data_IF_027847952749
#
_entry.id   IF_027847952749
#
_cell.length_a   1.000
_cell.length_b   1.000
_cell.length_c   1.000
_cell.angle_alpha   90.00
_cell.angle_beta   90.00
_cell.angle_gamma   90.00
#
_symmetry.space_group_name_H-M   'P 1'
#
loop_
_entity.id
_entity.type
_entity.pdbx_description
1 polymer ?
#
# COMPACT_ATOMS: atom_id res chain seq x y z
N UNK A 1 -9.42 -12.17 -27.68
CA UNK A 1 -8.14 -11.85 -27.06
C UNK A 1 -7.17 -10.63 -27.91
N UNK A 2 -6.75 -9.81 -26.58
CA UNK A 2 -5.70 -9.12 -26.29
C UNK A 2 -4.57 -8.88 -25.86
N UNK A 3 -3.07 -9.30 -26.60
CA UNK A 3 -1.84 -9.05 -25.53
C UNK A 3 -1.47 -8.01 -25.48
N UNK A 4 -1.28 -7.86 -23.83
CA UNK A 4 -0.41 -6.20 -24.23
C UNK A 4 0.69 -6.03 -22.94
N UNK A 5 1.64 -5.68 -22.84
CA UNK A 5 2.19 -5.27 -21.33
C UNK A 5 1.87 -3.54 -20.95
N UNK A 6 1.27 -3.18 -21.70
CA UNK A 6 0.29 -1.65 -20.78
C UNK A 6 -0.79 -2.37 -19.87
N UNK A 7 -0.82 -2.22 -18.51
CA UNK A 7 -1.56 -2.08 -17.74
C UNK A 7 -2.85 -1.21 -17.94
N UNK A 8 -2.84 -0.02 -18.34
CA UNK A 8 -3.35 0.84 -18.67
C UNK A 8 -4.65 0.27 -20.10
N UNK A 9 -4.13 -0.14 -21.09
CA UNK A 9 -4.69 -0.17 -21.51
C UNK A 9 -5.50 -1.42 -21.31
N UNK A 10 -5.07 -2.20 -21.12
CA UNK A 10 -5.25 -3.69 -20.31
C UNK A 10 -6.90 -3.71 -19.33
N UNK A 11 -6.50 -2.29 -18.04
CA UNK A 11 -7.30 -1.85 -17.51
C UNK A 11 -8.85 -1.50 -17.87
N UNK A 12 -8.58 -0.74 -18.94
CA UNK A 12 -9.43 0.20 -19.55
C UNK A 12 -10.71 -0.64 -20.84
N UNK A 13 -10.01 -1.78 -21.51
CA UNK A 13 -10.15 -2.70 -22.51
C UNK A 13 -11.10 -3.59 -21.97
N UNK A 14 -10.18 -4.23 -21.07
CA UNK A 14 -11.00 -5.95 -20.33
C UNK A 14 -11.64 -5.90 -19.43
N UNK A 15 -12.42 -6.48 -19.62
CA UNK A 15 -13.88 -7.07 -18.58
C UNK A 15 -13.02 -8.36 -17.73
N UNK A 16 -11.90 -8.68 -18.38
CA UNK A 16 -11.34 -10.12 -17.82
C UNK A 16 -9.95 -9.93 -18.13
N UNK A 17 -9.06 -9.91 -17.10
CA UNK A 17 -7.49 -9.70 -17.61
C UNK A 17 -6.97 -11.14 -16.92
N UNK A 18 -6.32 -11.43 -17.50
CA UNK A 18 -5.10 -12.33 -17.30
C UNK A 18 -3.95 -11.86 -17.01
N UNK A 19 -3.39 -12.01 -15.74
CA UNK A 19 -2.20 -11.20 -15.43
C UNK A 19 -0.78 -12.54 -15.40
N UNK A 20 0.22 -12.99 -16.15
CA UNK A 20 0.74 -13.85 -16.41
C UNK A 20 2.26 -13.27 -15.69
N UNK A 21 3.25 -14.42 -15.23
CA UNK A 21 4.86 -13.88 -15.17
C UNK A 21 5.40 -15.44 -15.69
N UNK A 22 6.13 -15.01 -16.15
CA UNK A 22 7.16 -16.32 -16.71
C UNK A 22 6.55 -17.52 -17.47
N UNK A 23 5.32 -17.00 -18.15
CA UNK A 23 4.50 -18.46 -18.68
C UNK A 23 3.67 -18.91 -17.64
N UNK A 24 3.54 -18.56 -16.14
CA UNK A 24 2.21 -18.92 -15.49
C UNK A 24 1.54 -17.74 -15.39
N UNK A 25 -0.02 -18.61 -15.04
CA UNK A 25 -1.03 -17.24 -14.72
C UNK A 25 -0.65 -17.37 -13.07
N UNK A 26 -0.87 -15.54 -13.02
CA UNK A 26 -1.06 -15.35 -11.61
C UNK A 26 -2.17 -14.96 -11.14
N UNK A 27 -2.99 -14.02 -12.06
CA UNK A 27 -4.18 -13.97 -11.47
C UNK A 27 -5.35 -14.25 -12.82
N UNK A 28 -6.62 -14.14 -12.56
CA UNK A 28 -7.50 -13.93 -13.80
C UNK A 28 -8.97 -13.15 -13.31
N UNK A 29 -9.13 -12.09 -13.22
CA UNK A 29 -10.30 -11.31 -12.57
C UNK A 29 -10.33 -10.25 -13.14
N UNK A 30 -11.82 -9.49 -13.03
CA UNK A 30 -12.09 -7.99 -13.64
C UNK A 30 -11.02 -7.14 -13.33
N UNK A 31 -10.72 -5.99 -13.77
CA UNK A 31 -9.73 -4.93 -13.57
C UNK A 31 -10.18 -4.42 -12.02
N UNK A 32 -10.86 -4.12 -11.65
CA UNK A 32 -11.47 -4.19 -9.76
C UNK A 32 -11.20 -5.10 -9.51
N UNK A 33 -11.60 -5.88 -9.31
CA UNK A 33 -10.75 -7.25 -8.29
C UNK A 33 -9.55 -7.21 -8.35
N UNK A 34 -8.42 -7.21 -9.53
CA UNK A 34 -6.60 -7.22 -9.67
C UNK A 34 -6.30 -6.19 -8.68
N UNK A 35 -7.00 -5.15 -8.77
CA UNK A 35 -6.39 -3.96 -8.11
C UNK A 35 -6.69 -4.01 -6.29
N UNK A 36 -8.12 -4.08 -6.20
CA UNK A 36 -8.26 -4.46 -5.19
C UNK A 36 -7.92 -5.70 -4.45
N UNK A 37 -8.18 -6.76 -4.52
CA UNK A 37 -7.79 -7.85 -4.60
C UNK A 37 -6.54 -8.76 -4.97
N UNK A 38 -5.45 -8.41 -5.15
CA UNK A 38 -4.34 -8.88 -5.62
C UNK A 38 -3.98 -10.13 -4.62
N UNK A 39 -3.76 -11.37 -5.65
CA UNK A 39 -3.45 -12.87 -4.82
C UNK A 39 -2.39 -13.03 -4.15
N UNK A 40 -1.27 -11.98 -4.76
CA UNK A 40 0.25 -11.64 -4.43
C UNK A 40 1.29 -10.41 -4.33
N UNK A 41 2.08 -10.40 -3.92
CA UNK A 41 3.21 -9.24 -4.42
C UNK A 41 3.09 -8.71 -5.54
N UNK A 42 3.32 -9.80 -6.63
CA UNK A 42 3.53 -9.83 -8.38
C UNK A 42 2.75 -8.97 -8.80
N UNK A 43 1.13 -9.23 -8.48
CA UNK A 43 -0.03 -8.72 -8.76
C UNK A 43 0.01 -7.45 -8.28
N UNK A 44 0.22 -7.15 -7.56
CA UNK A 44 -0.51 -6.39 -6.75
C UNK A 44 0.83 -4.77 -7.23
N UNK A 45 2.11 -5.18 -7.26
CA UNK A 45 3.05 -4.10 -7.86
C UNK A 45 3.14 -4.16 -9.12
N UNK A 46 2.49 -4.82 -10.09
CA UNK A 46 2.41 -5.25 -11.66
C UNK A 46 1.16 -4.05 -11.96
N UNK A 47 0.01 -4.20 -10.95
CA UNK A 47 -1.32 -3.67 -11.02
C UNK A 47 -1.20 -2.33 -10.57
N UNK A 48 -1.11 -0.93 -10.74
CA UNK A 48 -1.18 0.55 -10.33
C UNK A 48 -0.06 1.10 -11.05
N UNK A 49 0.14 2.42 -11.17
CA UNK A 49 0.66 3.38 -11.49
C UNK A 49 0.52 4.49 -10.77
N UNK A 50 2.14 5.22 -9.70
CA UNK A 50 2.79 4.05 -8.88
C UNK A 50 2.72 2.69 -8.68
N UNK A 51 3.32 2.07 -8.63
CA UNK A 51 3.43 0.85 -7.95
C UNK A 51 2.96 1.11 -6.17
N UNK A 52 2.52 -0.58 -5.76
CA UNK A 52 2.33 -0.41 -4.47
C UNK A 52 3.57 -0.33 -3.67
N UNK A 53 3.65 0.38 -2.29
CA UNK A 53 4.48 0.56 -1.62
C UNK A 53 4.35 -0.86 -0.94
N UNK A 54 5.61 -1.97 -0.76
CA UNK A 54 5.86 -3.28 -0.10
C UNK A 54 6.50 -2.72 1.32
N UNK A 55 6.34 -3.01 2.26
CA UNK A 55 7.08 -2.45 3.71
C UNK A 55 7.28 -3.54 4.36
N UNK A 56 8.72 -4.28 4.60
CA UNK A 56 8.46 -5.39 5.86
C UNK A 56 8.36 -5.00 6.97
N UNK A 57 7.43 -5.17 7.85
CA UNK A 57 6.69 -5.16 8.52
C UNK A 57 6.28 -6.30 9.87
N UNK A 58 6.46 -6.01 11.12
CA UNK A 58 5.80 -7.16 12.03
C UNK A 58 4.64 -6.74 12.17
N UNK A 59 3.79 -8.23 12.78
CA UNK A 59 2.66 -7.87 12.63
C UNK A 59 2.52 -8.24 14.86
N UNK A 60 1.88 -7.35 15.45
CA UNK A 60 2.07 -7.31 16.63
C UNK A 60 0.24 -7.67 17.12
N UNK A 61 0.38 -8.65 18.09
CA UNK A 61 -1.12 -8.47 18.51
C UNK A 61 -1.46 -8.61 19.91
N UNK A 62 -2.26 -7.52 20.39
CA UNK A 62 -2.75 -6.98 21.57
C UNK A 62 -4.17 -7.18 22.14
N UNK A 63 -4.40 -8.26 22.54
CA UNK A 63 -5.77 -8.97 22.89
C UNK A 63 -6.45 -9.09 21.12
N UNK A 64 -7.39 -8.21 21.02
CA UNK A 64 -8.22 -8.57 19.73
C UNK A 64 -8.13 -7.02 18.79
N UNK A 65 -7.00 -6.99 19.42
CA UNK A 65 -6.24 -5.65 18.02
C UNK A 65 -4.81 -6.21 17.31
N UNK A 66 -4.91 -5.70 16.15
CA UNK A 66 -3.56 -5.96 15.35
C UNK A 66 -2.99 -5.19 14.85
N UNK A 67 -1.87 -4.53 14.96
CA UNK A 67 -1.20 -3.86 14.49
C UNK A 67 0.51 -4.45 13.38
N UNK A 68 0.28 -3.48 12.74
CA UNK A 68 2.05 -3.71 12.30
C UNK A 68 2.77 -2.62 12.54
N UNK A 69 4.52 -2.92 12.87
CA UNK A 69 5.18 -2.51 13.18
C UNK A 69 6.30 -2.36 11.52
N UNK A 70 7.11 -1.12 11.46
CA UNK A 70 8.37 -1.09 10.91
C UNK A 70 8.84 0.33 10.96
N UNK A 71 9.94 0.45 11.28
CA UNK A 71 11.08 1.58 10.89
C UNK A 71 10.49 2.64 12.51
N UNK A 72 10.12 1.89 13.62
CA UNK A 72 9.49 2.73 14.76
C UNK A 72 8.38 3.00 14.60
N UNK A 73 7.88 2.88 13.63
CA UNK A 73 6.34 3.23 13.16
C UNK A 73 5.21 2.26 13.92
N UNK A 74 4.31 2.31 14.78
CA UNK A 74 3.21 1.33 14.50
C UNK A 74 1.99 1.49 14.12
N UNK A 75 1.42 0.82 13.44
CA UNK A 75 -0.09 0.92 13.15
C UNK A 75 -1.43 -0.23 12.88
N UNK A 76 -2.30 0.81 13.78
CA UNK A 76 -3.43 -0.13 14.16
C UNK A 76 -4.05 -0.49 12.95
N UNK A 77 -4.57 -1.56 12.70
CA UNK A 77 -5.23 -2.55 11.51
C UNK A 77 -6.67 -2.68 12.11
N UNK A 78 -7.42 -2.24 10.90
CA UNK A 78 -8.84 -2.62 11.12
C UNK A 78 -9.29 -4.27 11.70
N UNK A 79 -10.54 -4.13 12.34
CA UNK A 79 -10.91 -5.63 12.80
C UNK A 79 -11.02 -6.56 11.81
N UNK A 80 -11.52 -6.11 10.75
CA UNK A 80 -11.57 -7.48 9.77
C UNK A 80 -9.86 -8.39 9.87
N UNK A 81 -9.12 -7.30 9.90
CA UNK A 81 -7.43 -8.16 10.05
C UNK A 81 -7.45 -8.72 11.30
N UNK A 82 -8.59 -8.76 12.34
CA UNK A 82 -8.01 -9.50 13.43
C UNK A 82 -8.75 -11.41 13.33
N UNK A 83 -8.47 -12.30 12.12
CA UNK A 83 -8.79 -13.29 11.87
C UNK A 83 -7.94 -14.12 12.40
N UNK A 84 -7.97 -15.52 12.32
CA UNK A 84 -7.10 -16.43 13.09
C UNK A 84 -5.74 -16.53 11.92
N UNK A 85 -6.21 -16.17 10.70
CA UNK A 85 -4.57 -16.20 9.82
C UNK A 85 -3.92 -15.38 10.18
N UNK A 86 -4.39 -14.14 10.54
CA UNK A 86 -3.37 -12.74 10.69
C UNK A 86 -2.73 -12.81 11.97
N UNK A 87 -3.64 -13.44 13.25
CA UNK A 87 -3.54 -13.22 14.54
C UNK A 87 -2.40 -14.53 15.49
N UNK A 88 -2.59 -15.33 14.18
CA UNK A 88 -1.41 -16.70 14.29
C UNK A 88 0.01 -16.56 13.97
N UNK A 89 0.19 -15.32 13.32
CA UNK A 89 1.47 -14.57 12.92
C UNK A 89 1.62 -13.55 14.40
N UNK A 90 1.43 -13.72 15.33
CA UNK A 90 2.05 -12.66 16.16
C UNK A 90 3.54 -12.54 16.43
N UNK A 91 4.44 -11.58 16.28
CA UNK A 91 5.75 -11.41 15.89
C UNK A 91 6.45 -11.87 15.00
N UNK A 92 6.17 -12.38 13.97
CA UNK A 92 6.55 -12.59 12.61
C UNK A 92 6.26 -11.18 12.07
N UNK A 93 7.41 -11.41 10.71
CA UNK A 93 7.07 -10.38 9.40
C UNK A 93 6.43 -10.93 8.38
N UNK A 94 6.12 -10.00 7.82
CA UNK A 94 5.07 -9.57 7.07
C UNK A 94 5.65 -8.78 5.66
N UNK A 95 4.97 -8.71 4.61
CA UNK A 95 5.08 -7.74 3.54
C UNK A 95 3.72 -7.13 3.40
N UNK A 96 3.88 -5.70 4.09
CA UNK A 96 2.73 -4.84 4.33
C UNK A 96 2.71 -3.69 2.99
N UNK A 97 1.67 -4.17 2.24
CA UNK A 97 1.64 -4.06 1.07
C UNK A 97 0.41 -2.17 1.38
N UNK A 98 1.09 -1.23 0.92
CA UNK A 98 0.35 0.12 0.81
C UNK A 98 0.45 0.87 -0.51
N UNK A 99 -1.10 1.19 -1.17
CA UNK A 99 -1.02 1.60 -2.35
C UNK A 99 -0.56 3.47 -1.51
N UNK A 100 0.19 3.89 -3.15
CA UNK A 100 0.40 5.37 -2.86
C UNK A 100 -1.04 6.59 -2.61
N UNK A 101 -1.64 6.50 -2.53
CA UNK A 101 -3.40 7.11 -2.98
C UNK A 101 -3.98 6.93 -1.34
N UNK A 102 -3.20 5.61 -0.87
CA UNK A 102 -3.92 5.26 0.57
C UNK A 102 -2.68 5.91 1.46
N UNK A 103 -1.53 6.59 1.27
CA UNK A 103 -1.03 7.57 2.11
C UNK A 103 -1.27 8.95 2.02
N UNK A 104 -1.83 9.74 2.85
CA UNK A 104 -2.15 11.56 2.81
C UNK A 104 -1.88 12.03 3.75
N UNK A 105 -1.28 13.21 3.57
CA UNK A 105 -1.10 14.50 4.29
C UNK A 105 -1.91 15.52 4.55
N UNK A 106 -3.16 14.69 4.07
CA UNK A 106 -4.07 16.28 4.56
C UNK A 106 -4.11 15.68 6.15
N UNK A 107 -4.26 17.39 6.98
CA UNK A 107 -4.02 17.41 8.45
C UNK A 107 -5.52 16.92 9.05
N UNK A 108 -6.57 17.20 8.18
CA UNK A 108 -7.90 16.81 9.03
C UNK A 108 -7.52 15.90 9.08
N UNK A 109 -6.87 14.75 7.89
CA UNK A 109 -7.20 12.98 8.45
C UNK A 109 -6.24 12.72 9.21
N UNK A 110 -4.88 12.90 8.97
CA UNK A 110 -3.72 13.08 9.93
C UNK A 110 -4.16 12.80 11.55
N UNK A 111 -5.21 14.48 11.70
CA UNK A 111 -5.78 14.99 13.37
C UNK A 111 -6.58 13.65 13.62
N UNK A 112 -7.35 13.37 12.77
CA UNK A 112 -8.13 12.07 13.41
C UNK A 112 -8.13 10.77 13.30
N UNK A 113 -6.88 10.53 12.82
CA UNK A 113 -6.17 9.31 12.70
C UNK A 113 -5.23 8.97 13.28
N UNK A 114 -4.54 9.14 14.44
CA UNK A 114 -3.46 9.62 15.03
C UNK A 114 -2.77 8.44 15.39
N UNK A 115 -3.54 6.74 15.30
CA UNK A 115 -3.53 5.87 15.41
C UNK A 115 -2.11 4.76 13.88
N UNK A 116 -2.90 5.51 12.86
CA UNK A 116 -2.21 5.37 11.49
C UNK A 116 -1.25 6.45 11.05
N UNK A 117 -1.13 7.69 12.20
CA UNK A 117 -0.11 8.32 11.82
C UNK A 117 1.45 8.14 12.13
N UNK A 118 2.37 8.67 10.72
CA UNK A 118 3.87 8.62 11.49
C UNK A 118 4.23 10.04 10.60
N UNK A 119 5.70 10.45 10.75
CA UNK A 119 6.59 11.98 10.27
C UNK A 119 7.38 11.02 8.89
N UNK A 120 7.39 11.66 8.03
CA UNK A 120 8.64 11.23 7.33
C UNK A 120 9.12 12.52 6.74
N UNK A 121 10.38 12.16 6.10
CA UNK A 121 11.20 13.29 5.00
C UNK A 121 10.94 13.91 3.39
N UNK A 122 10.93 14.46 2.99
CA UNK A 122 10.22 15.06 1.79
C UNK A 122 11.30 14.91 0.94
N UNK A 123 11.91 14.14 -0.05
CA UNK A 123 12.88 14.14 -0.93
C UNK A 123 12.58 14.80 -2.07
N UNK A 124 11.43 14.42 -2.66
CA UNK A 124 11.00 15.15 -3.79
C UNK A 124 9.18 14.94 -4.12
N UNK A 125 8.82 16.72 -4.35
CA UNK A 125 7.36 16.59 -4.99
C UNK A 125 7.50 16.90 -6.64
N UNK A 126 6.48 15.44 -6.99
CA UNK A 126 6.51 15.80 -8.70
C UNK A 126 5.11 16.08 -8.84
N UNK A 127 4.72 17.34 -9.48
CA UNK A 127 3.45 17.98 -9.51
C UNK A 127 3.29 17.64 -11.45
N UNK A 128 1.87 16.50 -11.26
CA UNK A 128 1.49 16.31 -12.43
C UNK A 128 0.34 16.93 -13.27
N UNK A 129 -0.18 18.22 -12.38
CA UNK A 129 -1.34 18.72 -12.78
C UNK A 129 -2.17 18.14 -11.60
N UNK A 130 -3.19 17.25 -12.01
CA UNK A 130 -4.35 16.88 -11.71
C UNK A 130 -3.84 15.79 -10.14
N UNK A 131 -2.33 15.54 -10.25
CA UNK A 131 -2.21 14.65 -9.32
C UNK A 131 -0.73 15.18 -9.06
N UNK A 132 -0.46 14.96 -7.67
CA UNK A 132 0.54 14.93 -7.12
C UNK A 132 1.20 13.89 -6.33
N UNK A 133 2.23 13.63 -6.43
CA UNK A 133 3.72 12.42 -5.58
C UNK A 133 4.20 12.96 -4.53
N UNK A 134 4.60 12.69 -3.65
CA UNK A 134 5.41 12.82 -3.05
C UNK A 134 6.05 11.41 -2.39
N UNK A 135 7.77 11.48 -2.65
CA UNK A 135 8.48 10.85 -2.26
C UNK A 135 9.26 10.59 -1.09
N UNK A 136 8.86 10.00 -0.17
CA UNK A 136 9.50 10.28 1.26
C UNK A 136 10.38 9.23 1.33
N UNK A 137 10.77 9.63 2.80
CA UNK A 137 11.69 8.64 3.75
C UNK A 137 11.35 8.60 5.26
N UNK A 138 10.99 7.54 5.78
CA UNK A 138 10.51 7.32 7.13
C UNK A 138 11.84 6.64 7.89
N UNK A 139 12.26 7.69 8.89
CA UNK A 139 13.66 7.31 9.74
C UNK A 139 14.60 7.33 8.95
N UNK A 140 14.70 7.83 7.88
CA UNK A 140 16.28 7.97 7.24
C UNK A 140 16.76 6.81 6.12
N UNK A 141 15.23 5.61 6.34
CA UNK A 141 15.78 4.25 5.95
C UNK A 141 14.46 3.45 5.40
N UNK A 142 13.73 3.81 4.71
CA UNK A 142 12.16 3.64 4.05
C UNK A 142 11.74 4.55 3.50
N UNK A 143 12.42 4.03 2.20
CA UNK A 143 11.38 4.88 1.13
C UNK A 143 10.10 4.95 0.52
N UNK A 144 9.15 5.94 0.83
CA UNK A 144 7.41 5.55 0.36
C UNK A 144 7.23 6.53 -0.87
N UNK A 145 6.34 5.84 -1.96
CA UNK A 145 5.68 7.01 -2.69
C UNK A 145 4.18 6.97 -2.05
N UNK A 146 3.66 8.74 -1.94
CA UNK A 146 2.60 8.60 -2.03
C UNK A 146 1.46 9.40 -2.90
N UNK A 147 0.65 9.30 -3.32
CA UNK A 147 -0.26 10.31 -3.72
C UNK A 147 -1.39 11.78 -2.78
N UNK A 148 -0.86 12.54 -3.02
CA UNK A 148 -1.53 13.37 -2.15
C UNK A 148 -2.32 14.44 -3.22
N UNK A 149 -3.62 14.94 -2.56
CA UNK A 149 -4.27 15.64 -2.91
C UNK A 149 -3.61 17.31 -3.18
N UNK A 150 -3.38 17.66 -5.18
CA UNK A 150 -2.46 19.09 -5.28
C UNK A 150 -3.18 19.92 -4.67
N UNK A 151 -4.56 20.58 -4.25
CA UNK A 151 -5.36 21.53 -3.73
C UNK A 151 -4.65 21.49 -2.25
N UNK A 152 -4.85 20.60 -1.19
CA UNK A 152 -4.65 20.36 -0.04
C UNK A 152 -3.14 20.62 0.24
N UNK A 153 -2.26 19.31 -0.22
CA UNK A 153 -1.24 18.75 0.13
C UNK A 153 -0.35 21.13 0.27
N UNK A 154 0.81 21.15 1.21
CA UNK A 154 1.43 22.43 1.53
C UNK A 154 2.85 21.31 1.19
N UNK A 155 3.22 20.17 1.21
CA UNK A 155 4.60 19.58 1.36
C UNK A 155 5.80 20.21 -0.10
N UNK A 156 6.43 20.17 1.04
CA UNK A 156 7.68 20.56 0.32
C UNK A 156 9.06 19.96 0.60
N UNK A 157 9.55 19.94 -0.60
CA UNK A 157 11.17 19.18 -0.25
C UNK A 157 12.13 19.91 0.71
N UNK A 158 12.12 18.63 1.43
CA UNK A 158 13.46 19.26 2.65
C UNK A 158 12.93 19.79 3.58
N UNK A 159 11.13 19.16 4.01
CA UNK A 159 10.57 19.46 4.75
C UNK A 159 10.16 18.08 5.67
N UNK A 160 10.10 17.88 6.96
CA UNK A 160 8.98 16.32 7.58
C UNK A 160 7.59 17.14 7.81
N UNK A 161 6.74 15.99 7.28
CA UNK A 161 5.87 15.60 6.53
C UNK A 161 4.91 14.76 7.58
N UNK A 162 3.83 15.22 8.35
CA UNK A 162 2.77 13.99 9.05
C UNK A 162 2.11 13.18 7.52
N UNK A 163 2.02 12.45 7.65
CA UNK A 163 1.26 11.32 7.31
C UNK A 163 0.28 10.39 7.75
N UNK A 164 -0.56 10.00 7.33
CA UNK A 164 -1.87 8.80 8.13
C UNK A 164 -2.04 7.94 6.83
N UNK A 165 -1.93 6.42 6.94
CA UNK A 165 -2.03 5.56 6.40
C UNK A 165 -3.98 4.91 6.08
N UNK A 166 -4.43 5.23 5.41
CA UNK A 166 -6.00 4.69 5.23
C UNK A 166 -5.66 2.44 5.64
N UNK A 167 -5.94 2.75 6.23
CA UNK A 167 -5.56 0.99 6.76
C UNK A 167 -7.05 0.43 5.94
N UNK A 168 -7.86 0.63 5.97
CA UNK A 168 -8.53 0.19 4.84
C UNK A 168 -8.42 0.00 3.32
N UNK A 169 -7.24 0.35 2.63
CA UNK A 169 -6.84 0.41 1.78
C UNK A 169 -5.61 -0.85 1.10
N UNK A 170 -5.16 -1.02 2.69
CA UNK A 170 -3.77 -1.70 3.13
C UNK A 170 -4.01 -3.73 2.51
N UNK A 171 -2.57 -3.93 2.13
CA UNK A 171 -2.81 -5.57 1.73
C UNK A 171 -1.41 -6.19 2.91
N UNK A 172 -1.67 -7.14 3.31
CA UNK A 172 -0.80 -8.32 4.31
C UNK A 172 -0.49 -9.32 3.23
N UNK A 173 0.69 -9.46 3.17
CA UNK A 173 1.24 -10.77 1.71
C UNK A 173 2.93 -11.40 2.88
N UNK A 174 2.42 -13.02 2.90
CA UNK A 174 3.38 -13.81 3.48
C UNK A 174 4.85 -13.68 3.22
N UNK A 175 5.78 -13.29 4.13
CA UNK A 175 7.21 -12.82 3.49
C UNK A 175 7.64 -13.98 2.78
N UNK A 176 7.36 -15.43 2.72
CA UNK A 176 8.02 -16.24 2.26
C UNK A 176 7.34 -16.70 0.84
N UNK A 177 6.23 -16.90 0.49
CA UNK A 177 5.50 -17.34 -0.35
C UNK A 177 5.22 -15.95 -1.03
N UNK A 178 5.52 -14.34 -0.56
CA UNK A 178 4.80 -13.41 -1.51
C UNK A 178 2.84 -13.45 -1.44
N UNK A 179 2.33 -14.56 -1.15
CA UNK A 179 0.93 -14.62 -1.27
C UNK A 179 0.01 -13.96 -0.11
N UNK A 180 -0.88 -13.54 -0.49
CA UNK A 180 -2.31 -12.58 0.06
C UNK A 180 -2.42 -13.69 1.47
N UNK A 181 -1.96 -12.85 2.42
CA UNK A 181 -2.44 -13.94 3.87
C UNK A 181 -4.15 -13.68 3.90
N UNK A 182 -4.67 -12.67 3.30
CA UNK A 182 -5.99 -12.17 3.78
C UNK A 182 -6.84 -11.90 1.90
N UNK A 183 -7.76 -12.95 1.35
CA UNK A 183 -7.96 -12.89 0.12
C UNK A 183 -9.82 -12.16 0.24
#
# INVERSE_FOLDING_TARGET
>A
VYVTHDQTEAMTMGTRIVVMKDGFIQQVDSPTELYDNPINTFVAGFIGMPPMNFINATINVDGSDVYVTFENVTVKLPDRYAVEEVMERDGQEVIFGVRPEAITDEATYVTEHPETAFAADVDVVEMLGAETYLYVTVNGALPLTCRVDPTTSQSSVGQVVDLAIDTNRIHLFDKDTEQSIIS
#
